data_IF_076526361641
#
_entry.id   IF_076526361641
#
_cell.length_a   1.000
_cell.length_b   1.000
_cell.length_c   1.000
_cell.angle_alpha   90.00
_cell.angle_beta   90.00
_cell.angle_gamma   90.00
#
_symmetry.space_group_name_H-M   'P 1'
#
loop_
_entity.id
_entity.type
_entity.pdbx_description
1 polymer ?
#
# COMPACT_ATOMS: atom_id res chain seq x y z
N UNK A 1 -15.96 -13.20 2.72
CA UNK A 1 -15.43 -12.55 4.18
C UNK A 1 -14.19 -13.03 4.76
N UNK A 2 -13.20 -14.17 4.64
CA UNK A 2 -12.40 -14.45 4.94
C UNK A 2 -10.98 -14.18 4.67
N UNK A 3 -11.00 -13.62 2.96
CA UNK A 3 -9.68 -13.29 2.33
C UNK A 3 -9.81 -11.37 2.13
N UNK A 4 -10.38 -11.28 2.46
CA UNK A 4 -10.43 -9.68 2.52
C UNK A 4 -9.33 -9.34 3.69
N UNK A 5 -9.02 -9.42 4.86
CA UNK A 5 -8.32 -9.16 6.11
C UNK A 5 -6.73 -9.62 5.68
N UNK A 6 -6.87 -10.75 4.81
CA UNK A 6 -5.27 -11.35 5.00
C UNK A 6 -4.68 -10.81 4.09
N UNK A 7 -5.27 -10.32 2.76
CA UNK A 7 -5.12 -8.95 1.86
C UNK A 7 -4.16 -7.98 2.47
N UNK A 8 -5.09 -7.01 3.01
CA UNK A 8 -4.77 -5.73 4.09
C UNK A 8 -3.72 -6.23 4.79
N UNK A 9 -3.52 -7.47 5.93
CA UNK A 9 -2.16 -7.52 6.79
C UNK A 9 -1.05 -7.85 5.86
N UNK A 10 -1.17 -8.38 4.73
CA UNK A 10 0.00 -9.01 4.02
C UNK A 10 0.26 -7.63 3.29
N UNK A 11 -0.43 -7.03 2.88
CA UNK A 11 -0.01 -5.61 2.60
C UNK A 11 1.13 -4.63 3.68
N UNK A 12 0.86 -4.58 4.64
CA UNK A 12 1.60 -4.73 6.01
C UNK A 12 3.35 -4.70 6.07
N UNK A 13 2.61 -6.08 6.34
CA UNK A 13 3.58 -7.18 6.10
C UNK A 13 4.97 -7.06 4.90
N UNK A 14 4.61 -6.81 3.66
CA UNK A 14 5.14 -6.28 2.56
C UNK A 14 5.71 -4.93 2.49
N UNK A 15 4.85 -4.03 3.09
CA UNK A 15 5.41 -2.78 2.88
C UNK A 15 6.85 -2.74 4.30
N UNK A 16 6.56 -3.69 5.03
CA UNK A 16 7.31 -3.19 6.26
C UNK A 16 9.19 -3.92 5.74
N UNK A 17 8.82 -5.04 5.27
CA UNK A 17 9.82 -5.81 4.48
C UNK A 17 10.86 -4.60 3.42
N UNK A 18 9.86 -4.16 2.53
CA UNK A 18 10.62 -3.42 1.23
C UNK A 18 10.96 -2.62 1.69
N UNK A 19 10.88 -1.72 2.76
CA UNK A 19 11.08 -0.64 3.35
C UNK A 19 12.80 -0.84 4.05
N UNK A 20 12.48 -1.90 4.83
CA UNK A 20 14.02 -2.45 5.66
C UNK A 20 14.51 -2.95 4.50
N UNK A 21 14.31 -4.23 3.53
CA UNK A 21 15.23 -4.03 2.85
C UNK A 21 16.07 -3.20 1.42
N UNK A 22 15.10 -2.03 1.05
CA UNK A 22 15.83 -0.66 0.48
C UNK A 22 16.66 0.13 1.43
N UNK A 23 16.38 0.44 2.74
CA UNK A 23 17.37 0.92 3.87
C UNK A 23 18.54 0.05 3.87
N UNK A 24 18.86 -1.80 4.24
CA UNK A 24 19.78 -2.39 4.28
C UNK A 24 20.55 -2.49 2.94
N UNK A 25 19.80 -2.35 2.16
CA UNK A 25 20.66 -2.41 0.56
C UNK A 25 21.29 -0.94 0.54
N UNK A 26 20.80 0.06 1.22
CA UNK A 26 21.29 1.60 0.45
C UNK A 26 22.60 1.07 1.40
N UNK A 27 23.12 0.86 2.82
CA UNK A 27 24.19 0.37 3.55
C UNK A 27 25.22 -0.08 3.07
N UNK A 28 24.93 -0.75 2.05
CA UNK A 28 26.22 -1.97 1.91
C UNK A 28 26.20 -1.59 0.19
N UNK A 29 25.25 -1.28 -0.40
CA UNK A 29 25.84 -1.45 -2.24
C UNK A 29 25.73 -0.07 -2.67
N UNK A 30 25.11 0.79 -2.51
CA UNK A 30 25.14 2.51 -3.34
C UNK A 30 24.72 3.39 -2.50
N UNK A 31 25.93 4.04 -1.60
CA UNK A 31 25.45 5.41 -1.02
C UNK A 31 25.09 6.27 -1.71
N UNK A 32 25.21 6.62 -2.96
CA UNK A 32 24.69 7.95 -3.85
C UNK A 32 23.30 7.77 -4.25
N UNK A 33 22.58 6.76 -4.02
CA UNK A 33 21.29 6.48 -4.58
C UNK A 33 20.22 7.77 -3.52
N UNK A 34 19.04 8.12 -4.65
CA UNK A 34 18.18 8.86 -3.85
C UNK A 34 16.99 7.46 -2.84
N UNK A 35 17.29 7.79 -1.32
CA UNK A 35 16.50 7.30 -0.50
C UNK A 35 15.26 6.84 -1.00
N UNK A 36 14.29 8.15 -0.77
CA UNK A 36 13.37 8.63 -1.16
C UNK A 36 12.40 7.78 -2.93
N UNK A 37 13.27 8.08 -3.76
CA UNK A 37 12.80 7.91 -5.08
C UNK A 37 12.90 5.73 -4.90
N UNK A 38 13.83 5.09 -4.26
CA UNK A 38 13.76 3.34 -4.27
C UNK A 38 11.90 3.45 -3.23
N UNK A 39 12.39 4.03 -2.06
CA UNK A 39 11.07 3.72 -1.44
C UNK A 39 9.77 3.80 -2.16
N UNK A 40 9.32 5.40 -2.67
CA UNK A 40 8.69 5.45 -3.33
C UNK A 40 8.19 4.55 -5.14
N UNK A 41 9.19 4.36 -5.08
CA UNK A 41 9.04 3.25 -6.55
C UNK A 41 8.62 2.25 -6.12
N UNK A 42 8.96 1.09 -4.94
CA UNK A 42 8.24 0.38 -4.44
C UNK A 42 7.22 0.28 -3.60
N UNK A 43 6.51 1.75 -3.35
CA UNK A 43 5.45 1.57 -2.47
C UNK A 43 4.37 1.33 -3.32
N UNK A 44 4.37 2.09 -4.85
CA UNK A 44 3.47 2.70 -5.86
C UNK A 44 2.70 1.58 -5.96
N UNK A 45 3.18 0.18 -6.53
CA UNK A 45 2.08 -0.72 -6.78
C UNK A 45 1.25 -1.11 -5.46
N UNK A 46 1.49 -0.96 -4.72
CA UNK A 46 1.06 -1.27 -3.41
C UNK A 46 -0.23 -0.58 -3.41
N UNK A 47 -0.27 1.14 -3.47
CA UNK A 47 -1.39 1.97 -3.25
C UNK A 47 -2.72 1.35 -4.03
N UNK A 48 -3.70 1.59 -3.36
CA UNK A 48 -5.03 1.15 -3.99
C UNK A 48 -5.97 1.67 -4.97
N UNK A 49 -4.95 2.30 -5.92
CA UNK A 49 -5.24 3.00 -6.82
C UNK A 49 -6.43 2.53 -7.84
N UNK A 50 -6.13 1.29 -8.19
CA UNK A 50 -6.95 0.74 -8.60
C UNK A 50 -8.79 0.52 -8.24
N UNK A 51 -8.43 -0.05 -6.95
CA UNK A 51 -9.23 -0.22 -6.04
C UNK A 51 -10.39 1.16 -5.88
N UNK A 52 -10.01 1.93 -5.61
CA UNK A 52 -10.82 3.77 -5.45
C UNK A 52 -11.28 3.79 -6.78
N UNK A 53 -10.56 3.66 -8.16
CA UNK A 53 -10.83 3.71 -9.17
C UNK A 53 -12.40 2.81 -9.57
N UNK A 54 -12.14 1.37 -8.98
CA UNK A 54 -13.34 0.52 -9.19
C UNK A 54 -14.33 1.16 -8.05
N UNK A 55 -13.98 0.92 -6.64
CA UNK A 55 -15.23 2.04 -6.10
C UNK A 55 -16.06 3.07 -6.69
N UNK A 56 -15.29 3.95 -7.81
CA UNK A 56 -16.02 4.95 -8.20
C UNK A 56 -16.76 4.72 -9.26
N UNK A 57 -16.28 3.62 -10.13
CA UNK A 57 -16.85 2.90 -11.51
C UNK A 57 -18.23 1.83 -10.53
N UNK A 58 -18.52 1.86 -9.72
CA UNK A 58 -19.19 0.98 -9.01
C UNK A 58 -20.55 1.71 -8.47
N UNK A 59 -20.12 2.79 -7.71
CA UNK A 59 -21.01 4.26 -7.43
C UNK A 59 -22.08 4.73 -8.54
N UNK A 60 -20.80 5.05 -10.09
CA UNK A 60 -21.59 4.91 -11.14
C UNK A 60 -22.45 4.31 -11.88
N UNK A 61 -22.27 2.74 -11.44
CA UNK A 61 -23.33 1.91 -11.58
C UNK A 61 -24.38 2.00 -11.01
N UNK A 62 -24.75 2.44 -10.50
CA UNK A 62 -26.31 2.42 -8.98
C UNK A 62 -25.92 1.45 -8.11
N UNK A 63 -24.63 0.82 -8.08
CA UNK A 63 -23.88 0.28 -6.66
C UNK A 63 -23.74 0.85 -5.69
N UNK A 64 -24.01 1.72 -4.81
CA UNK A 64 -23.56 2.57 -3.43
C UNK A 64 -22.81 1.46 -2.60
N UNK A 65 -24.03 1.08 -2.40
CA UNK A 65 -23.42 0.10 -1.19
C UNK A 65 -22.10 -1.00 -1.71
N UNK A 66 -21.68 -1.10 -2.82
CA UNK A 66 -20.87 -2.41 -2.88
C UNK A 66 -19.47 -1.22 -3.25
N UNK A 67 -20.39 0.09 -3.77
CA UNK A 67 -19.07 1.46 -3.62
C UNK A 67 -18.40 1.79 -3.02
N UNK A 68 -19.12 2.07 -1.88
CA UNK A 68 -18.75 2.58 -0.45
C UNK A 68 -18.25 1.74 0.13
N UNK A 69 -18.41 0.13 -0.04
CA UNK A 69 -17.63 -0.48 1.21
C UNK A 69 -16.37 -0.93 0.12
N UNK A 70 -15.80 -1.07 -1.25
CA UNK A 70 -14.50 -1.14 -1.57
C UNK A 70 -13.86 0.44 -1.66
N UNK A 71 -14.86 1.68 -1.56
CA UNK A 71 -13.77 2.78 -1.13
C UNK A 71 -13.29 2.77 0.61
N UNK A 72 -14.29 2.32 1.28
CA UNK A 72 -13.43 2.14 2.87
C UNK A 72 -12.64 1.27 2.92
N UNK A 73 -12.74 -0.07 2.25
CA UNK A 73 -11.51 -1.34 2.19
C UNK A 73 -10.30 -0.42 1.65
N UNK A 74 -10.67 0.21 0.10
CA UNK A 74 -8.79 0.45 -0.33
C UNK A 74 -8.33 1.82 0.73
N UNK A 75 -9.24 2.34 1.39
CA UNK A 75 -8.91 3.58 2.50
C UNK A 75 -8.26 2.98 3.54
N UNK A 76 -8.49 1.69 4.03
CA UNK A 76 -7.79 1.19 5.34
C UNK A 76 -6.51 0.36 4.36
N UNK A 77 -6.63 -0.04 3.32
CA UNK A 77 -5.44 -0.54 2.95
C UNK A 77 -3.86 0.52 2.91
N UNK A 78 -4.72 1.61 2.20
CA UNK A 78 -3.87 2.96 2.14
C UNK A 78 -3.26 2.88 3.54
N UNK A 79 -3.38 3.00 4.19
CA UNK A 79 -3.28 3.32 5.64
C UNK A 79 -2.56 2.46 6.64
N UNK A 80 -3.05 1.31 6.37
CA UNK A 80 -2.18 0.23 6.63
C UNK A 80 -0.45 0.38 5.88
N UNK A 81 -0.42 0.53 4.81
CA UNK A 81 0.93 0.75 4.20
C UNK A 81 1.41 1.75 4.39
N UNK A 82 1.50 3.07 4.97
CA UNK A 82 1.32 4.13 4.97
C UNK A 82 2.08 4.10 6.52
N UNK A 83 1.31 3.36 7.61
CA UNK A 83 1.70 3.00 8.78
C UNK A 83 3.07 2.10 8.68
N UNK A 84 2.98 1.11 7.73
CA UNK A 84 4.01 0.12 7.47
C UNK A 84 5.31 0.69 7.15
N UNK A 85 5.51 1.37 6.64
CA UNK A 85 6.36 2.61 5.62
C UNK A 85 7.00 3.33 6.83
N UNK A 86 6.39 4.21 7.74
CA UNK A 86 6.74 5.13 8.78
C UNK A 86 7.71 3.79 9.58
N UNK A 87 6.76 2.88 10.54
CA UNK A 87 7.41 2.49 11.17
C UNK A 87 8.97 1.64 10.16
N UNK A 88 8.73 0.61 9.33
CA UNK A 88 9.55 0.75 8.36
C UNK A 88 11.32 1.75 8.53
N UNK A 89 11.11 2.78 8.20
CA UNK A 89 11.80 3.58 8.32
C UNK A 89 11.87 4.32 9.84
N UNK A 90 11.65 4.42 10.71
CA UNK A 90 11.59 4.87 12.11
C UNK A 90 12.87 3.59 12.72
#
# INVERSE_FOLDING_TARGET
>A
DKYYINHALSNVIQSLVVTLAAYLMLFHLFPEMNVATVIVATLMPMVPGTAITNSLRDIFREDYIAGSARAMEAFFEALMIAIGSVVGLA
#
